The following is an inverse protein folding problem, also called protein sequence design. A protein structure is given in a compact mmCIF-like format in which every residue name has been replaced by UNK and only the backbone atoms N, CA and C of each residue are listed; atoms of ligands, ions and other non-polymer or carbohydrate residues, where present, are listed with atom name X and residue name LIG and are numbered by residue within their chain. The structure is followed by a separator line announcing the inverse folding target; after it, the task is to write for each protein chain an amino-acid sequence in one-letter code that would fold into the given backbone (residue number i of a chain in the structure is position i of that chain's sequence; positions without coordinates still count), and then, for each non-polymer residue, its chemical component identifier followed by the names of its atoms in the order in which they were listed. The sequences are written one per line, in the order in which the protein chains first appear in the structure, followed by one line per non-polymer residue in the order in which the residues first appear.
data_IF_635836287045
#
_entry.id   IF_635836287045
#
_cell.length_a   1.000
_cell.length_b   1.000
_cell.length_c   1.000
_cell.angle_alpha   90.00
_cell.angle_beta   90.00
_cell.angle_gamma   90.00
#
_symmetry.space_group_name_H-M   'P 1'
#
loop_
_entity.id
_entity.type
_entity.pdbx_description
1 polymer ?
#
# COMPACT_ATOMS: atom_id res chain seq x y z
N UNK A 1 -24.97 -0.29 -24.38
CA UNK A 1 -25.08 0.21 -23.69
C UNK A 1 -24.28 1.03 -23.00
N UNK A 2 -24.94 2.10 -23.17
CA UNK A 2 -24.67 3.04 -22.49
C UNK A 2 -24.16 3.92 -21.13
N UNK A 3 -24.94 2.83 -19.73
CA UNK A 3 -25.28 3.24 -19.07
C UNK A 3 -23.26 2.76 -18.31
N UNK A 4 -22.48 1.99 -17.98
CA UNK A 4 -21.39 1.67 -17.41
C UNK A 4 -20.47 2.96 -17.66
N UNK A 5 -20.21 4.06 -18.77
CA UNK A 5 -19.06 4.95 -18.80
C UNK A 5 -19.63 6.17 -18.13
N UNK A 6 -21.03 6.13 -18.09
CA UNK A 6 -21.36 7.45 -16.76
C UNK A 6 -21.15 7.07 -15.47
N UNK A 7 -21.42 6.12 -15.22
CA UNK A 7 -21.10 5.79 -13.65
C UNK A 7 -19.73 5.67 -13.12
N UNK A 8 -18.96 4.97 -14.31
CA UNK A 8 -17.56 4.93 -13.80
C UNK A 8 -17.02 6.64 -14.02
N UNK A 9 -17.52 8.13 -14.94
CA UNK A 9 -16.91 9.35 -14.64
C UNK A 9 -17.54 9.81 -13.61
N UNK A 10 -19.00 9.39 -13.08
CA UNK A 10 -19.43 10.09 -11.76
C UNK A 10 -19.20 9.72 -10.82
N UNK A 11 -18.13 8.43 -10.53
CA UNK A 11 -16.93 7.96 -9.84
C UNK A 11 -15.98 8.29 -9.69
N UNK A 12 -14.87 8.52 -11.09
CA UNK A 12 -13.93 9.70 -11.21
C UNK A 12 -14.15 10.98 -10.50
N UNK A 13 -15.20 11.53 -11.35
CA UNK A 13 -15.57 12.58 -10.60
C UNK A 13 -15.89 13.29 -9.27
N UNK A 14 -16.30 12.80 -8.61
CA UNK A 14 -16.55 12.21 -7.01
C UNK A 14 -15.12 11.89 -6.39
N UNK A 15 -14.16 11.37 -6.78
CA UNK A 15 -12.89 11.08 -6.04
C UNK A 15 -12.02 12.49 -6.89
N UNK A 16 -12.23 12.67 -7.77
CA UNK A 16 -11.61 14.09 -8.46
C UNK A 16 -12.02 15.18 -7.15
N UNK A 17 -13.58 15.69 -7.14
CA UNK A 17 -13.91 16.17 -5.86
C UNK A 17 -13.35 16.21 -4.85
N UNK A 18 -13.40 14.90 -3.90
CA UNK A 18 -13.09 14.48 -2.82
C UNK A 18 -11.76 15.43 -2.51
N UNK A 19 -10.23 14.88 -3.57
CA UNK A 19 -8.68 15.28 -3.76
C UNK A 19 -8.99 17.15 -3.83
N UNK A 20 -9.98 17.67 -4.68
CA UNK A 20 -10.32 18.67 -4.70
C UNK A 20 -10.61 19.83 -3.44
N UNK A 21 -11.22 19.09 -2.67
CA UNK A 21 -11.87 19.76 -1.18
C UNK A 21 -10.79 19.35 -0.05
N UNK A 22 -10.12 18.41 -0.28
CA UNK A 22 -8.97 17.98 0.65
C UNK A 22 -7.81 18.87 0.18
N UNK A 23 -7.44 18.86 -0.84
CA UNK A 23 -6.18 20.22 -1.37
C UNK A 23 -6.92 21.59 -0.93
N UNK A 24 -8.04 22.45 -1.45
CA UNK A 24 -8.83 23.18 -0.65
C UNK A 24 -8.70 23.29 0.88
N UNK A 25 -9.22 22.65 1.56
CA UNK A 25 -9.34 22.44 2.82
C UNK A 25 -7.65 22.50 3.59
N UNK A 26 -6.80 21.95 2.90
CA UNK A 26 -5.26 22.41 2.85
C UNK A 26 -4.73 23.60 2.96
N UNK A 27 -5.09 24.16 1.55
CA UNK A 27 -4.84 25.50 1.13
C UNK A 27 -5.46 26.42 1.81
N UNK A 28 -6.68 26.14 1.87
CA UNK A 28 -7.49 27.56 2.92
C UNK A 28 -7.26 27.40 4.33
N UNK A 29 -6.82 26.48 4.68
CA UNK A 29 -6.01 26.36 6.13
C UNK A 29 -4.79 27.51 6.58
N UNK A 30 -4.20 27.43 5.30
CA UNK A 30 -2.88 28.11 5.09
C UNK A 30 -1.38 27.78 6.10
N UNK A 31 -1.61 26.57 6.94
CA UNK A 31 -0.47 25.99 7.80
C UNK A 31 -0.64 24.27 7.26
N UNK A 32 0.42 23.43 7.23
CA UNK A 32 0.18 22.45 7.66
C UNK A 32 0.48 22.09 9.11
N UNK A 33 -0.10 21.52 9.49
CA UNK A 33 0.24 21.13 11.15
C UNK A 33 1.63 20.57 11.71
N UNK A 34 2.09 21.28 12.64
CA UNK A 34 3.38 21.08 12.56
C UNK A 34 3.68 19.21 13.10
N UNK A 35 4.54 18.27 13.02
CA UNK A 35 4.42 17.10 13.46
C UNK A 35 4.08 17.60 14.73
N UNK A 36 4.49 18.37 16.21
CA UNK A 36 3.72 18.61 17.21
C UNK A 36 2.33 18.71 17.39
N UNK A 37 1.69 19.27 16.54
CA UNK A 37 0.03 19.45 16.82
C UNK A 37 -0.84 17.98 16.38
N UNK A 38 0.20 17.46 15.16
CA UNK A 38 -0.60 16.42 14.87
C UNK A 38 -0.20 14.90 15.89
N UNK A 39 0.71 15.60 17.05
CA UNK A 39 0.89 14.16 17.62
C UNK A 39 0.06 14.29 18.94
N UNK A 40 -0.10 15.91 19.50
CA UNK A 40 -1.19 16.02 20.50
C UNK A 40 -2.36 16.12 20.13
N UNK A 41 -3.03 16.08 18.76
CA UNK A 41 -4.39 15.72 17.93
C UNK A 41 -4.62 13.89 18.23
N UNK A 42 -3.52 13.61 18.21
CA UNK A 42 -3.50 12.17 18.28
C UNK A 42 -3.78 11.41 19.58
N UNK A 43 -2.86 12.59 20.59
CA UNK A 43 -3.29 12.03 22.02
C UNK A 43 -4.45 12.16 22.58
N UNK A 44 -4.74 13.64 22.39
CA UNK A 44 -6.06 14.43 22.67
C UNK A 44 -7.74 13.40 22.14
N UNK A 45 -7.52 12.80 20.97
CA UNK A 45 -8.73 12.06 20.31
C UNK A 45 -8.55 10.62 20.98
N UNK A 46 -7.46 10.26 21.41
CA UNK A 46 -7.07 9.01 22.55
C UNK A 46 -7.47 7.70 21.30
N UNK A 47 -8.32 6.54 21.74
CA UNK A 47 -8.68 5.84 20.86
C UNK A 47 -9.91 5.77 20.07
N UNK A 48 -10.04 6.85 19.98
CA UNK A 48 -11.07 7.48 18.63
C UNK A 48 -10.54 7.83 17.80
N UNK A 49 -9.25 8.13 17.64
CA UNK A 49 -7.86 8.19 16.46
C UNK A 49 -7.87 7.18 15.65
N UNK A 50 -6.92 6.10 16.67
CA UNK A 50 -6.99 4.60 16.91
C UNK A 50 -8.26 3.94 15.57
N UNK A 51 -9.23 4.19 16.52
CA UNK A 51 -10.32 3.59 15.60
C UNK A 51 -10.90 4.24 14.00
N UNK A 52 -10.85 5.55 13.99
CA UNK A 52 -10.99 6.20 12.89
C UNK A 52 -9.60 6.10 12.15
N UNK A 53 -8.31 5.51 12.02
CA UNK A 53 -7.59 5.69 11.91
C UNK A 53 -7.94 4.62 10.61
N UNK A 54 -8.23 3.44 10.63
CA UNK A 54 -8.22 2.11 9.66
C UNK A 54 -9.15 2.17 8.67
N UNK A 55 -10.18 2.81 8.78
CA UNK A 55 -11.29 3.03 7.96
C UNK A 55 -10.87 3.99 7.14
N UNK A 56 -10.05 5.44 7.59
CA UNK A 56 -9.74 6.61 6.76
C UNK A 56 -8.02 6.64 5.98
N UNK A 57 -7.23 5.49 6.49
CA UNK A 57 -6.33 4.97 5.70
C UNK A 57 -6.66 3.96 4.58
N UNK A 58 -7.52 3.44 4.43
CA UNK A 58 -8.46 2.37 3.09
C UNK A 58 -8.51 3.57 2.19
N UNK A 59 -10.00 4.36 2.52
CA UNK A 59 -10.24 5.25 1.53
C UNK A 59 -9.26 5.97 1.26
N UNK A 60 -8.14 7.37 1.89
CA UNK A 60 -6.91 7.37 1.50
C UNK A 60 -5.43 7.01 0.88
N UNK A 61 -5.63 5.84 1.03
CA UNK A 61 -4.63 4.89 0.45
C UNK A 61 -5.19 4.35 -1.50
N UNK A 62 -6.29 4.92 -1.80
CA UNK A 62 -6.81 4.58 -3.39
C UNK A 62 -5.99 5.81 -3.54
N UNK A 63 -5.64 7.34 -3.09
CA UNK A 63 -4.70 8.20 -3.46
C UNK A 63 -3.41 8.19 -3.55
N UNK A 64 -3.39 8.39 -1.90
CA UNK A 64 -1.72 8.79 -1.34
C UNK A 64 -1.41 7.27 -0.76
N UNK A 65 -0.13 7.08 -1.69
CA UNK A 65 0.68 5.82 -1.00
C UNK A 65 1.28 5.63 0.42
N UNK A 66 0.54 3.94 0.65
CA UNK A 66 0.60 2.97 1.90
C UNK A 66 1.77 3.84 3.10
N UNK A 67 3.59 3.94 2.39
CA UNK A 67 4.23 3.99 3.17
C UNK A 67 4.06 5.76 4.28
N UNK A 68 3.33 6.23 3.32
CA UNK A 68 2.66 7.82 4.01
C UNK A 68 2.23 8.00 5.13
N UNK A 69 1.06 7.40 4.70
CA UNK A 69 0.31 6.50 5.62
C UNK A 69 0.66 5.86 6.82
N UNK A 70 1.65 5.13 6.41
CA UNK A 70 2.03 4.33 7.50
C UNK A 70 2.72 5.13 8.94
N UNK A 71 3.65 6.40 7.67
CA UNK A 71 4.27 7.15 8.69
C UNK A 71 3.52 8.16 9.56
N UNK A 72 2.44 8.21 8.85
CA UNK A 72 1.55 9.45 9.97
C UNK A 72 1.08 8.18 11.26
N UNK A 73 1.14 7.33 10.99
CA UNK A 73 0.54 6.50 12.08
C UNK A 73 1.77 5.96 13.01
N UNK A 74 2.85 6.47 12.67
CA UNK A 74 4.12 6.35 13.71
C UNK A 74 3.92 7.86 14.74
N UNK A 75 4.00 8.76 13.87
CA UNK A 75 3.60 9.91 14.15
C UNK A 75 2.58 10.89 15.28
N UNK A 76 0.99 10.10 15.32
CA UNK A 76 0.11 10.35 15.56
C UNK A 76 0.11 9.29 17.11
N UNK A 77 0.66 7.94 16.94
CA UNK A 77 0.47 6.97 18.05
C UNK A 77 1.65 6.39 18.42
N UNK A 78 3.23 6.74 18.00
CA UNK A 78 3.92 6.65 18.00
C UNK A 78 4.05 5.02 17.64
N UNK A 79 5.77 4.64 17.57
CA UNK A 79 5.67 2.70 17.03
C UNK A 79 4.98 2.04 17.26
N UNK A 80 5.24 1.82 18.68
CA UNK A 80 4.40 0.64 19.60
C UNK A 80 2.63 0.64 18.55
N UNK A 81 1.77 1.40 18.89
CA UNK A 81 0.74 1.72 18.64
C UNK A 81 0.58 2.01 17.32
N UNK A 82 1.40 2.84 16.41
CA UNK A 82 0.91 3.11 15.26
C UNK A 82 1.64 1.73 14.27
N UNK A 83 2.56 1.06 14.67
CA UNK A 83 2.67 -0.10 14.11
C UNK A 83 1.49 -1.48 13.91
N UNK A 84 0.34 -1.87 14.46
CA UNK A 84 -0.22 -3.00 14.53
C UNK A 84 -1.60 -1.76 13.69
N UNK A 85 -1.85 -0.48 13.99
CA UNK A 85 -2.80 0.59 13.60
C UNK A 85 -2.67 0.48 11.64
N UNK A 86 -1.40 0.68 11.38
CA UNK A 86 -0.65 0.72 9.96
C UNK A 86 -1.23 -0.46 9.28
N UNK A 87 -0.68 -2.06 9.81
CA UNK A 87 -0.95 -3.17 9.43
C UNK A 87 -1.99 -3.35 9.34
N UNK A 88 -3.02 -2.92 10.19
CA UNK A 88 -4.10 -3.42 9.66
C UNK A 88 -4.86 -2.32 8.45
N UNK A 89 -4.57 -0.86 8.82
CA UNK A 89 -4.67 -0.57 7.45
C UNK A 89 -4.22 -0.85 6.07
N UNK A 90 -2.89 -0.79 6.12
CA UNK A 90 -2.25 -1.97 4.61
C UNK A 90 -2.93 -2.74 4.59
N UNK A 91 -3.63 -3.63 5.17
CA UNK A 91 -4.28 -5.43 5.10
C UNK A 91 -5.54 -4.73 4.60
N UNK A 92 -6.05 -4.29 4.99
CA UNK A 92 -7.57 -3.71 5.12
C UNK A 92 -7.76 -2.99 3.64
N UNK A 93 -6.80 -2.17 3.20
CA UNK A 93 -7.17 -1.21 1.91
C UNK A 93 -6.62 -2.47 1.19
N UNK A 94 -5.42 -3.59 1.09
CA UNK A 94 -5.40 -4.66 0.11
C UNK A 94 -6.68 -5.08 -0.37
N UNK A 95 -7.31 -5.73 0.90
CA UNK A 95 -8.40 -6.13 0.88
C UNK A 95 -9.57 -5.65 -0.26
N UNK A 96 -9.95 -3.80 0.07
CA UNK A 96 -10.41 -3.26 -0.51
C UNK A 96 -10.40 -2.94 -1.64
N UNK A 97 -8.89 -2.95 -2.22
CA UNK A 97 -8.70 -2.95 -3.77
C UNK A 97 -8.77 -4.18 -4.25
N UNK A 98 -8.71 -4.97 -3.84
CA UNK A 98 -8.79 -6.36 -4.43
C UNK A 98 -10.36 -6.75 -4.37
N UNK A 99 -11.36 -6.37 -3.57
CA UNK A 99 -13.05 -6.17 -3.75
C UNK A 99 -12.95 -5.42 -5.00
N UNK A 100 -12.85 -4.21 -4.83
CA UNK A 100 -13.32 -3.31 -5.89
C UNK A 100 -12.69 -3.75 -7.29
N UNK A 101 -11.60 -4.31 -7.19
CA UNK A 101 -11.19 -5.18 -9.04
C UNK A 101 -12.25 -6.34 -8.73
N UNK A 102 -12.69 -6.76 -8.25
CA UNK A 102 -13.65 -7.83 -8.49
C UNK A 102 -15.32 -7.57 -8.95
N UNK A 103 -15.58 -6.58 -7.66
CA UNK A 103 -16.83 -6.50 -7.76
C UNK A 103 -16.92 -5.69 -9.35
N UNK A 104 -16.06 -4.99 -9.91
CA UNK A 104 -16.32 -3.95 -10.95
C UNK A 104 -15.74 -5.09 -12.06
N UNK A 105 -14.85 -5.86 -11.87
CA UNK A 105 -14.44 -6.49 -13.12
C UNK A 105 -16.09 -7.54 -13.77
N UNK A 106 -16.38 -7.82 -12.19
CA UNK A 106 -18.00 -9.01 -12.68
C UNK A 106 -17.03 -10.44 -13.27
N UNK A 107 -17.91 -10.65 -14.01
CA UNK A 107 -17.91 -12.50 -15.39
C UNK A 107 -16.38 -11.79 -15.95
N UNK A 108 -15.99 -10.40 -16.37
CA UNK A 108 -14.91 -10.51 -17.49
C UNK A 108 -13.79 -9.51 -16.87
N UNK A 109 -13.38 -10.56 -15.44
CA UNK A 109 -12.29 -10.47 -14.90
C UNK A 109 -10.69 -11.00 -15.52
N UNK A 110 -11.19 -12.22 -15.80
CA UNK A 110 -10.04 -12.77 -17.00
C UNK A 110 -9.91 -12.21 -17.99
N UNK A 111 -10.77 -11.41 -18.76
CA UNK A 111 -9.96 -9.89 -19.66
C UNK A 111 -9.59 -9.08 -20.20
N UNK A 112 -9.62 -8.61 -18.51
CA UNK A 112 -9.52 -7.27 -18.34
C UNK A 112 -7.69 -7.02 -17.72
N UNK A 113 -7.10 -8.35 -17.49
CA UNK A 113 -5.52 -8.28 -17.38
C UNK A 113 -5.10 -8.39 -18.59
N UNK A 114 -3.97 -6.83 -18.86
CA UNK A 114 -3.04 -6.85 -19.75
C UNK A 114 -2.07 -8.17 -19.94
N UNK A 115 -1.82 -8.91 -21.11
CA UNK A 115 -1.05 -10.11 -21.15
C UNK A 115 -0.18 -9.84 -20.72
N UNK A 116 1.02 -8.59 -20.70
CA UNK A 116 2.31 -8.65 -19.73
C UNK A 116 1.94 -8.69 -18.28
N UNK A 117 1.20 -8.78 -18.06
CA UNK A 117 0.78 -9.33 -16.64
C UNK A 117 -0.29 -10.28 -16.24
N UNK A 118 -0.61 -11.53 -17.52
CA UNK A 118 -0.84 -12.80 -16.94
C UNK A 118 -0.03 -13.64 -16.38
N UNK A 119 1.21 -13.38 -16.66
CA UNK A 119 2.16 -14.30 -15.48
C UNK A 119 1.76 -14.02 -13.88
N UNK A 120 1.43 -13.23 -13.85
CA UNK A 120 1.24 -13.04 -11.90
C UNK A 120 -0.18 -13.47 -11.68
N UNK A 121 -0.88 -13.18 -12.43
CA UNK A 121 -2.54 -14.34 -12.49
C UNK A 121 -1.47 -15.66 -11.88
N UNK A 122 -0.86 -16.39 -12.68
CA UNK A 122 -0.57 -17.68 -12.58
C UNK A 122 0.57 -17.87 -11.44
N UNK A 123 1.00 -16.99 -11.23
CA UNK A 123 1.86 -16.62 -9.55
C UNK A 123 1.07 -16.72 -8.86
N UNK A 124 0.50 -15.43 -8.47
CA UNK A 124 -0.55 -15.46 -7.39
C UNK A 124 -1.68 -16.30 -6.89
N UNK A 125 -2.09 -17.45 -8.22
CA UNK A 125 -3.23 -18.49 -7.82
C UNK A 125 -2.90 -19.71 -7.56
N UNK A 126 -1.35 -20.02 -7.93
CA UNK A 126 -0.31 -21.41 -7.24
C UNK A 126 -0.11 -21.26 -5.92
N UNK A 127 0.50 -20.06 -5.64
CA UNK A 127 1.34 -20.02 -4.20
C UNK A 127 0.57 -18.85 -2.80
N UNK A 128 -0.66 -18.68 -3.15
CA UNK A 128 -1.68 -18.29 -2.60
C UNK A 128 -1.29 -16.84 -2.03
N UNK A 129 -0.91 -17.21 -0.63
CA UNK A 129 -0.41 -15.95 0.50
C UNK A 129 1.09 -15.77 0.21
N UNK A 130 1.48 -16.44 -0.09
CA UNK A 130 3.00 -16.59 -0.10
C UNK A 130 3.41 -15.98 -1.48
N UNK A 131 3.42 -15.82 -2.31
CA UNK A 131 2.91 -15.02 -3.60
C UNK A 131 2.87 -13.79 -2.68
N UNK A 132 1.85 -13.28 -2.23
CA UNK A 132 1.95 -12.08 -1.75
C UNK A 132 2.54 -11.62 -1.09
N UNK A 133 3.49 -12.64 -0.19
CA UNK A 133 4.27 -11.96 0.99
C UNK A 133 5.49 -11.97 0.00
N UNK A 134 5.82 -13.01 -0.51
CA UNK A 134 7.03 -12.24 -1.42
C UNK A 134 7.38 -11.38 -2.38
N UNK A 135 5.78 -10.78 -2.99
CA UNK A 135 6.05 -9.42 -3.86
C UNK A 135 5.76 -7.97 -2.42
N UNK A 136 6.07 -8.22 -1.47
CA UNK A 136 5.71 -7.33 -0.09
C UNK A 136 7.12 -7.03 0.30
N UNK A 137 7.63 -8.47 0.39
CA UNK A 137 9.21 -8.55 0.88
C UNK A 137 10.28 -7.66 -0.48
N UNK A 138 9.94 -8.01 -1.60
CA UNK A 138 10.66 -7.38 -2.82
C UNK A 138 9.90 -6.47 -2.88
N UNK A 139 10.74 -5.50 -3.40
CA UNK A 139 9.95 -4.08 -3.81
C UNK A 139 10.14 -4.41 -5.41
N UNK A 140 9.66 -5.33 -6.14
CA UNK A 140 9.62 -5.52 -7.29
C UNK A 140 8.34 -4.86 -8.11
N UNK A 141 6.93 -5.17 -7.26
CA UNK A 141 5.45 -4.93 -7.85
C UNK A 141 5.39 -3.69 -7.08
N UNK A 142 4.32 -2.91 -7.87
CA UNK A 142 3.57 -1.57 -7.00
C UNK A 142 2.81 -2.36 -6.28
N UNK A 143 2.06 -1.95 -5.41
CA UNK A 143 1.65 -2.58 -3.97
C UNK A 143 -0.02 -2.68 -4.44
N UNK A 144 -0.35 -1.38 -5.57
CA UNK A 144 -1.75 -1.67 -5.55
C UNK A 144 -1.96 -2.56 -7.03
N UNK A 145 -1.07 -2.79 -7.94
CA UNK A 145 -1.07 -3.85 -9.16
C UNK A 145 -1.44 -5.23 -8.72
N UNK A 146 -0.77 -5.54 -7.77
CA UNK A 146 -0.74 -6.83 -6.30
C UNK A 146 -2.06 -7.01 -6.18
N UNK A 147 -2.81 -5.99 -5.69
CA UNK A 147 -4.11 -5.95 -5.07
C UNK A 147 -5.42 -6.11 -6.00
N UNK A 148 -5.11 -5.09 -7.34
CA UNK A 148 -6.18 -5.01 -8.11
C UNK A 148 -5.87 -6.80 -8.85
N UNK A 149 -4.91 -7.34 -9.30
CA UNK A 149 -4.37 -8.34 -10.01
C UNK A 149 -4.93 -10.21 -9.18
N UNK A 150 -5.22 -9.48 -8.46
CA UNK A 150 -5.82 -10.92 -7.30
C UNK A 150 -7.35 -10.67 -7.06
N UNK A 151 -7.87 -9.20 -7.09
CA UNK A 151 -9.27 -9.06 -7.30
C UNK A 151 -9.43 -9.83 -9.04
N UNK A 152 -8.87 -9.68 -9.92
CA UNK A 152 -8.83 -9.95 -11.22
C UNK A 152 -8.91 -11.57 -11.38
N UNK A 153 -8.35 -12.11 -10.09
CA UNK A 153 -7.52 -13.80 -10.29
C UNK A 153 -9.15 -14.87 -9.01
N UNK A 154 -8.39 -16.18 -8.64
CA UNK A 154 -9.07 -16.80 -7.90
C UNK A 154 -8.63 -16.61 -6.50
N UNK A 155 -7.53 -15.77 -6.43
CA UNK A 155 -7.25 -15.34 -5.35
C UNK A 155 -8.08 -15.23 -4.02
N UNK A 156 -8.16 -15.88 -2.48
CA UNK A 156 -8.70 -15.42 -1.41
C UNK A 156 -8.74 -13.90 -1.10
N UNK A 157 -9.81 -13.63 -0.59
CA UNK A 157 -9.45 -12.61 0.43
C UNK A 157 -8.40 -13.02 1.69
N UNK A 158 -8.27 -14.00 2.24
CA UNK A 158 -7.81 -14.77 3.80
C UNK A 158 -5.92 -14.88 2.92
N UNK A 159 -5.73 -14.95 1.52
CA UNK A 159 -4.49 -15.49 1.06
C UNK A 159 -4.16 -13.62 0.84
N UNK A 160 -4.45 -13.08 0.34
CA UNK A 160 -3.89 -11.59 0.35
C UNK A 160 -3.71 -11.03 1.21
N UNK A 161 -4.94 -11.10 2.91
CA UNK A 161 -4.29 -10.29 4.12
C UNK A 161 -3.39 -11.21 4.46
N UNK A 162 -3.23 -12.12 4.80
CA UNK A 162 -2.36 -13.16 5.54
C UNK A 162 -0.59 -13.18 4.68
N UNK A 163 -0.99 -12.84 3.34
CA UNK A 163 0.81 -12.46 2.75
C UNK A 163 1.12 -10.93 3.10
N UNK A 164 -0.09 -10.21 3.04
CA UNK A 164 0.50 -8.77 3.50
C UNK A 164 0.45 -8.66 4.86
N UNK A 165 -0.22 -9.10 5.80
CA UNK A 165 0.82 -8.92 7.41
C UNK A 165 1.95 -9.02 7.05
N UNK A 166 2.14 -10.87 6.72
CA UNK A 166 3.78 -11.24 7.00
C UNK A 166 4.76 -10.26 6.27
N UNK A 167 4.14 -9.98 4.71
CA UNK A 167 5.15 -9.67 4.21
C UNK A 167 5.33 -8.28 4.49
N UNK A 168 4.28 -7.51 4.36
CA UNK A 168 4.32 -5.81 4.64
C UNK A 168 4.86 -5.74 6.26
N UNK A 169 4.69 -6.28 7.44
CA UNK A 169 5.04 -6.17 8.35
C UNK A 169 6.88 -5.45 8.71
N UNK A 170 7.50 -6.07 8.19
CA UNK A 170 9.19 -5.22 8.46
C UNK A 170 8.97 -4.04 7.67
N UNK A 171 8.39 -3.70 6.60
CA UNK A 171 8.57 -2.49 6.40
C UNK A 171 7.28 -0.93 6.67
N UNK A 172 6.50 -1.96 7.08
CA UNK A 172 4.82 -1.21 8.27
C UNK A 172 5.65 -0.74 9.40
N UNK A 173 6.68 -1.81 10.14
CA UNK A 173 7.49 -0.98 11.47
C UNK A 173 8.27 0.37 10.95
N UNK A 174 8.99 -0.20 9.89
CA UNK A 174 10.01 0.99 9.44
C UNK A 174 9.64 2.35 9.09
N UNK A 175 8.55 2.32 8.56
CA UNK A 175 8.45 3.52 8.18
C UNK A 175 7.51 4.40 9.30
N UNK A 176 6.75 3.25 10.11
CA UNK A 176 6.05 3.73 11.25
C UNK A 176 7.41 4.17 12.45
N UNK A 177 8.22 3.81 12.42
CA UNK A 177 9.30 3.94 13.49
C UNK A 177 9.87 5.27 12.94
N UNK A 178 10.21 5.37 11.36
CA UNK A 178 10.69 6.64 10.98
C UNK A 178 9.24 7.84 11.19
N UNK A 179 8.23 7.47 10.93
CA UNK A 179 7.43 8.27 11.54
C UNK A 179 7.25 9.19 12.52
N UNK A 180 7.47 8.10 13.40
CA UNK A 180 7.26 8.47 15.27
C UNK A 180 8.92 8.95 15.86
N UNK A 181 9.67 8.64 15.10
CA UNK A 181 11.28 9.69 14.98
C UNK A 181 11.55 10.35 14.28
N UNK A 182 10.67 11.52 14.10
CA UNK A 182 10.68 13.06 12.66
C UNK A 182 11.29 14.01 13.47
N UNK A 183 10.81 13.50 14.76
CA UNK A 183 11.66 14.87 15.86
C UNK A 183 12.90 14.26 16.33
N UNK A 184 13.15 13.08 16.49
CA UNK A 184 14.55 12.48 17.08
C UNK A 184 14.85 11.56 16.53
N UNK A 185 15.72 11.91 15.06
CA UNK A 185 16.51 10.81 14.22
C UNK A 185 17.47 10.29 14.38
N UNK A 186 17.67 11.08 15.70
CA UNK A 186 19.24 9.95 16.15
C UNK A 186 18.37 8.86 17.33
N UNK A 187 17.26 8.53 17.32
CA UNK A 187 16.09 7.36 18.05
C UNK A 187 17.00 6.21 17.79
N UNK A 188 16.83 5.24 18.48
CA UNK A 188 16.73 3.44 17.95
C UNK A 188 16.27 2.93 16.83
N UNK A 189 15.05 3.42 17.45
CA UNK A 189 13.86 2.72 15.97
C UNK A 189 14.04 3.46 14.67
N UNK A 190 14.39 4.67 14.68
CA UNK A 190 15.03 5.37 13.56
C UNK A 190 16.10 4.73 12.90
N UNK A 191 16.98 3.79 13.50
CA UNK A 191 18.10 3.45 12.96
C UNK A 191 17.76 2.28 12.66
N UNK A 192 17.22 1.54 13.02
CA UNK A 192 16.11 -0.03 12.98
C UNK A 192 15.88 0.21 11.77
N UNK A 193 14.87 1.13 11.57
CA UNK A 193 14.10 1.48 10.12
C UNK A 193 14.74 1.54 9.31
N UNK A 194 16.04 2.69 9.46
CA UNK A 194 16.41 2.83 8.24
C UNK A 194 17.61 1.11 7.58
N UNK A 195 18.38 0.93 8.29
CA UNK A 195 18.79 -0.65 8.16
C UNK A 195 17.52 -1.55 7.60
N UNK A 196 16.25 -1.96 8.41
CA UNK A 196 15.20 -2.62 7.32
C UNK A 196 15.14 -2.01 6.02
N UNK A 197 14.85 -1.27 5.83
CA UNK A 197 14.41 -0.88 4.59
C UNK A 197 15.82 -0.89 3.53
N UNK A 198 16.93 -0.30 4.04
CA UNK A 198 17.96 -0.37 3.09
C UNK A 198 18.44 -1.88 2.93
N UNK A 199 18.31 -2.96 3.73
CA UNK A 199 18.32 -4.38 3.43
C UNK A 199 17.38 -4.64 2.84
N UNK A 200 15.87 -4.14 2.74
CA UNK A 200 15.39 -4.76 1.35
C UNK A 200 15.15 -3.90 0.12
N UNK A 201 15.95 -2.63 0.53
CA UNK A 201 15.90 -1.90 -0.93
C UNK A 201 16.76 -3.08 -1.75
N UNK A 202 18.18 -3.31 -0.75
CA UNK A 202 19.18 -3.64 -1.42
C UNK A 202 18.61 -5.10 -2.44
N UNK A 203 18.20 -6.29 -1.04
CA UNK A 203 17.36 -7.50 -1.80
C UNK A 203 17.05 -7.22 -2.73
N UNK A 204 16.01 -6.39 -3.05
CA UNK A 204 14.98 -5.98 -4.12
C UNK A 204 15.87 -5.64 -5.08
N UNK A 205 16.80 -5.12 -5.14
CA UNK A 205 17.82 -4.80 -7.00
C UNK A 205 18.90 -5.65 -6.91
N UNK A 206 19.11 -6.87 -6.03
CA UNK A 206 19.91 -7.71 -6.25
C UNK A 206 19.03 -8.50 -6.69
N UNK A 207 17.60 -9.28 -6.57
CA UNK A 207 16.24 -9.92 -7.57
C UNK A 207 16.56 -9.51 -8.85
N UNK A 208 16.11 -7.78 -8.53
CA UNK A 208 15.97 -7.25 -10.19
C UNK A 208 16.84 -7.11 -11.23
N UNK A 209 18.13 -7.03 -10.61
CA UNK A 209 19.48 -7.15 -11.24
C UNK A 209 19.88 -9.02 -11.94
N UNK A 210 19.34 -9.58 -11.17
CA UNK A 210 19.83 -11.36 -11.55
C UNK A 210 18.20 -11.47 -13.12
N UNK A 211 16.76 -10.87 -12.05
CA UNK A 211 15.94 -11.48 -13.24
C UNK A 211 16.45 -10.53 -14.85
N UNK A 212 16.99 -9.47 -14.62
CA UNK A 212 17.57 -8.79 -16.06
C UNK A 212 18.23 -9.50 -16.62
N UNK A 213 19.25 -9.83 -16.04
CA UNK A 213 20.50 -10.67 -16.83
C UNK A 213 20.19 -11.96 -17.27
N UNK A 214 19.07 -12.34 -16.63
CA UNK A 214 18.76 -13.92 -17.16
C UNK A 214 17.71 -13.71 -18.23
N UNK A 215 16.99 -12.43 -18.04
CA UNK A 215 16.09 -12.05 -19.64
C UNK A 215 17.25 -11.71 -20.84
N UNK A 216 18.15 -11.04 -20.49
CA UNK A 216 19.34 -10.75 -21.55
C UNK A 216 19.73 -11.90 -22.19
N UNK A 217 20.38 -13.09 -20.85
CA UNK A 217 21.18 -14.10 -21.62
C UNK A 217 19.89 -15.00 -22.39
N UNK A 218 18.49 -14.91 -21.84
CA UNK A 218 17.20 -15.87 -23.01
C UNK A 218 17.09 -14.89 -24.03
N UNK A 219 17.44 -13.69 -24.72
CA UNK A 219 17.71 -13.07 -25.62
C UNK A 219 18.77 -12.91 -26.55
N UNK A 220 19.90 -13.97 -26.59
CA UNK A 220 20.83 -13.20 -27.69
C UNK A 220 20.86 -12.54 -29.14
N UNK A 221 19.76 -12.01 -29.33
CA UNK A 221 19.86 -11.95 -30.45
C UNK A 221 19.57 -10.46 -31.19
N UNK A 222 18.49 -9.53 -30.25
CA UNK A 222 18.36 -7.92 -30.52
C UNK A 222 19.14 -7.19 -29.76
N UNK A 223 20.65 -7.13 -29.98
CA UNK A 223 21.25 -5.71 -29.66
C UNK A 223 21.87 -5.45 -31.00
#
# INVERSE_FOLDING_TARGET
MPGGRRSALLRLAGFGALLLVTLAVISATGSFPSAHELRDWGKDLGWAAAIAYVPLFVVVNFVITWPVLAAAAGLLFGTAGGTPLALAGVTCAAIAQMAVARFLAGSHAGRLLPERTRWLEGFLERHGALSVMETRLLPVLPYGLVNYSAGLTRMRFRDLALGTVLGAAPKVFAYVALGGSLTDLGAPEAKVAVAILAVLGVAGLLVLRRRLRADRAARPGLA
#
